data_IF_162237206017
#
_entry.id   IF_162237206017
#
_cell.length_a   1.000
_cell.length_b   1.000
_cell.length_c   1.000
_cell.angle_alpha   90.00
_cell.angle_beta   90.00
_cell.angle_gamma   90.00
#
_symmetry.space_group_name_H-M   'P 1'
#
loop_
_entity.id
_entity.type
_entity.pdbx_description
1 polymer ?
#
# COMPACT_ATOMS: atom_id res chain seq x y z
N UNK A 1 9.81 -12.75 13.56
CA UNK A 1 9.60 -13.79 12.35
C UNK A 1 11.45 -13.87 12.45
N UNK A 2 12.42 -12.85 12.72
CA UNK A 2 13.80 -12.92 12.49
C UNK A 2 14.01 -13.43 14.13
N UNK A 3 13.79 -13.14 15.38
CA UNK A 3 14.20 -13.75 16.72
C UNK A 3 13.85 -15.23 17.01
N UNK A 4 12.45 -15.36 16.08
CA UNK A 4 11.67 -16.64 16.73
C UNK A 4 11.81 -17.56 15.49
N UNK A 5 12.18 -17.21 14.20
CA UNK A 5 12.10 -18.42 13.01
C UNK A 5 13.43 -17.81 12.33
N UNK A 6 14.13 -17.24 12.37
CA UNK A 6 15.42 -17.14 11.73
C UNK A 6 15.36 -15.92 10.41
N UNK A 7 14.08 -15.51 10.21
CA UNK A 7 14.02 -15.30 8.85
C UNK A 7 14.30 -13.58 8.94
N UNK A 8 15.63 -13.06 8.34
CA UNK A 8 15.86 -11.78 7.75
C UNK A 8 15.66 -11.05 6.79
N UNK A 9 14.71 -11.81 6.18
CA UNK A 9 14.01 -11.02 4.73
C UNK A 9 12.71 -12.14 4.46
N UNK A 10 11.48 -11.52 4.38
CA UNK A 10 10.07 -12.77 3.39
C UNK A 10 9.36 -11.82 2.84
N UNK A 11 8.37 -12.81 2.21
CA UNK A 11 7.03 -11.94 1.83
C UNK A 11 6.18 -12.26 2.55
N UNK A 12 4.55 -11.46 2.20
CA UNK A 12 3.82 -11.30 3.16
C UNK A 12 2.80 -11.27 2.20
N UNK A 13 1.55 -11.70 2.55
CA UNK A 13 0.23 -11.87 1.64
C UNK A 13 -0.97 -11.45 2.90
N UNK A 14 -1.53 -10.62 2.48
CA UNK A 14 -2.70 -10.28 3.58
C UNK A 14 -4.13 -10.25 2.61
N UNK A 15 -4.74 -11.01 2.98
CA UNK A 15 -6.50 -10.83 2.58
C UNK A 15 -7.52 -10.47 3.68
N UNK A 16 -8.62 -9.86 3.24
CA UNK A 16 -9.45 -8.93 4.19
C UNK A 16 -8.70 -8.23 5.33
N UNK A 17 -9.46 -7.74 6.60
CA UNK A 17 -8.04 -7.04 7.61
C UNK A 17 -6.77 -7.73 7.62
N UNK A 18 -6.84 -8.60 7.17
CA UNK A 18 -4.94 -9.35 6.86
C UNK A 18 -4.51 -8.55 6.04
N UNK A 19 -4.74 -7.38 5.01
CA UNK A 19 -4.04 -6.90 3.37
C UNK A 19 -3.84 -5.46 4.50
N UNK A 20 -4.66 -5.03 5.99
CA UNK A 20 -4.25 -3.93 6.67
C UNK A 20 -3.10 -4.18 7.33
N UNK A 21 -3.24 -5.30 8.19
CA UNK A 21 -1.78 -5.46 8.65
C UNK A 21 -0.40 -5.45 7.79
N UNK A 22 -0.97 -6.23 6.83
CA UNK A 22 0.44 -6.12 5.90
C UNK A 22 0.78 -5.33 5.10
N UNK A 23 0.02 -4.37 4.68
CA UNK A 23 0.70 -3.14 4.49
C UNK A 23 1.09 -2.42 5.60
N UNK A 24 0.75 -2.41 6.99
CA UNK A 24 1.48 -1.72 7.94
C UNK A 24 2.82 -2.33 8.10
N UNK A 25 2.75 -3.50 7.60
CA UNK A 25 4.18 -4.48 8.20
C UNK A 25 5.15 -4.17 7.20
N UNK A 26 4.73 -3.91 5.81
CA UNK A 26 5.48 -3.65 4.99
C UNK A 26 6.15 -1.80 5.00
N UNK A 27 5.13 -1.27 5.31
CA UNK A 27 5.30 0.55 5.48
C UNK A 27 6.54 0.44 6.74
N UNK A 28 6.39 -0.05 7.55
CA UNK A 28 7.29 0.34 8.66
C UNK A 28 8.53 -0.71 8.93
N UNK A 29 8.48 -2.12 7.87
CA UNK A 29 9.55 -3.17 7.87
C UNK A 29 9.97 -3.18 6.62
N UNK A 30 10.22 -1.75 5.77
CA UNK A 30 10.59 -1.93 4.30
C UNK A 30 11.75 -2.56 4.18
N UNK A 31 12.86 -3.06 5.11
CA UNK A 31 13.62 -3.68 4.74
C UNK A 31 13.58 -5.25 5.38
N UNK A 32 13.01 -5.30 5.85
CA UNK A 32 13.03 -7.01 6.04
C UNK A 32 11.50 -7.56 5.01
N UNK A 33 10.27 -6.58 4.57
CA UNK A 33 9.58 -7.50 3.70
C UNK A 33 10.68 -6.98 2.53
N UNK A 34 10.53 -7.66 1.91
CA UNK A 34 11.49 -8.25 0.22
C UNK A 34 10.21 -8.10 -0.62
N UNK A 35 9.00 -8.55 -0.23
CA UNK A 35 7.70 -8.12 -1.26
C UNK A 35 6.72 -8.52 -0.46
N UNK A 36 5.71 -7.86 -0.78
CA UNK A 36 4.17 -7.56 -0.35
C UNK A 36 3.08 -7.91 -1.24
N UNK A 37 2.16 -8.82 -1.10
CA UNK A 37 0.49 -9.41 -1.82
C UNK A 37 -0.52 -8.82 -0.94
N UNK A 38 -1.41 -8.19 -1.42
CA UNK A 38 -2.34 -7.41 -0.75
C UNK A 38 -3.72 -7.44 -1.95
N UNK A 39 -4.90 -8.56 -1.35
CA UNK A 39 -6.00 -8.65 -1.71
C UNK A 39 -6.65 -7.77 -2.46
N UNK A 40 -6.67 -6.63 -1.16
CA UNK A 40 -7.04 -5.24 -1.80
C UNK A 40 -6.18 -4.05 -0.55
N UNK A 41 -6.20 -2.40 -1.18
CA UNK A 41 -5.37 -1.69 -0.37
C UNK A 41 -6.32 -1.00 0.45
N UNK A 42 -5.73 -1.07 1.81
CA UNK A 42 -6.24 -0.89 3.21
C UNK A 42 -6.58 0.98 2.87
N UNK A 43 -6.87 1.72 1.98
CA UNK A 43 -6.99 2.92 2.43
C UNK A 43 -7.47 3.08 0.75
N UNK A 44 -8.23 4.35 1.11
CA UNK A 44 -8.64 4.98 -0.61
C UNK A 44 -7.79 5.74 -1.21
N UNK A 45 -7.58 5.92 -2.48
CA UNK A 45 -6.96 6.79 -3.26
C UNK A 45 -7.25 7.87 -3.06
N UNK A 46 -6.88 8.75 -2.94
CA UNK A 46 -6.81 10.49 -2.77
C UNK A 46 -7.64 10.91 -3.12
N UNK A 47 -8.54 11.61 -2.58
CA UNK A 47 -9.28 12.75 -3.42
C UNK A 47 -8.70 14.02 -4.18
N UNK A 48 -8.74 14.10 -5.34
CA UNK A 48 -7.88 15.74 -6.24
C UNK A 48 -7.90 16.77 -4.98
N UNK A 49 -8.33 16.87 -4.31
CA UNK A 49 -8.55 18.25 -3.41
C UNK A 49 -7.13 17.53 -2.61
N UNK A 50 -7.04 16.51 -1.83
CA UNK A 50 -6.26 16.13 -0.97
C UNK A 50 -4.88 15.93 -1.54
N UNK A 51 -4.49 15.58 -2.44
CA UNK A 51 -3.30 15.64 -3.27
C UNK A 51 -2.82 16.67 -3.59
N UNK A 52 -3.77 17.50 -4.12
CA UNK A 52 -3.38 19.19 -4.22
C UNK A 52 -2.64 19.37 -2.98
N UNK A 53 -3.71 19.24 -2.08
CA UNK A 53 -3.15 19.89 -0.45
C UNK A 53 -1.89 19.08 0.08
N UNK A 54 -1.34 18.05 -0.56
CA UNK A 54 -0.12 17.34 -0.19
C UNK A 54 0.90 17.78 -1.04
N UNK A 55 0.75 18.84 -2.34
CA UNK A 55 1.56 18.96 -3.38
C UNK A 55 2.07 17.80 -3.97
N UNK A 56 0.87 16.49 -4.34
CA UNK A 56 0.95 15.82 -5.07
C UNK A 56 0.01 15.94 -6.70
N UNK A 57 1.34 16.45 -7.67
CA UNK A 57 0.40 16.63 -8.75
C UNK A 57 0.60 15.29 -9.87
N UNK A 58 -1.10 14.55 -9.94
CA UNK A 58 -1.41 13.66 -11.09
C UNK A 58 -0.46 14.24 -12.42
N UNK A 59 -0.50 13.67 -13.40
CA UNK A 59 -0.29 13.03 -14.62
C UNK A 59 -1.24 12.84 -15.45
N UNK A 60 -1.58 13.20 -16.57
CA UNK A 60 -2.87 12.84 -17.29
C UNK A 60 -3.71 11.56 -17.34
N UNK A 61 -2.58 10.85 -17.26
CA UNK A 61 -3.11 8.99 -17.48
C UNK A 61 -3.56 8.61 -15.67
N UNK A 62 -2.80 9.42 -14.46
CA UNK A 62 -3.53 9.19 -13.29
C UNK A 62 -4.75 9.96 -12.89
N UNK A 63 -5.13 11.29 -13.83
CA UNK A 63 -6.00 11.93 -13.42
C UNK A 63 -7.32 10.96 -13.84
N UNK A 64 -6.72 10.57 -15.63
CA UNK A 64 -8.15 9.78 -15.81
C UNK A 64 -8.45 8.94 -15.17
N UNK A 65 -7.33 7.53 -14.49
CA UNK A 65 -7.44 6.49 -13.85
C UNK A 65 -8.59 7.40 -12.54
N UNK A 66 -8.00 8.29 -11.70
CA UNK A 66 -8.57 8.78 -10.59
C UNK A 66 -10.29 9.18 -11.12
N UNK A 67 -10.53 9.19 -12.12
CA UNK A 67 -11.80 9.62 -12.83
C UNK A 67 -12.99 8.71 -13.07
N UNK A 68 -12.04 7.82 -13.38
CA UNK A 68 -12.60 6.03 -13.53
C UNK A 68 -13.34 5.63 -12.02
N UNK A 69 -12.34 5.18 -11.50
CA UNK A 69 -12.37 4.83 -10.00
C UNK A 69 -13.81 5.93 -9.28
N UNK A 70 -14.45 7.23 -9.30
CA UNK A 70 -15.16 7.82 -9.02
C UNK A 70 -16.54 7.42 -9.76
N UNK A 71 -16.39 6.65 -10.58
CA UNK A 71 -17.59 6.36 -11.51
C UNK A 71 -18.52 4.63 -11.13
#
# INVERSE_FOLDING_TARGET
MIDVLGYDTYAIHGTDWGSTIAYTLYDQYNKTIGAAHFAFLPYYSGYPDKLATENITLSEFETFEAQNARN
#
